data_IF_787258442779
#
_entry.id   IF_787258442779
#
_cell.length_a   1.000
_cell.length_b   1.000
_cell.length_c   1.000
_cell.angle_alpha   90.00
_cell.angle_beta   90.00
_cell.angle_gamma   90.00
#
_symmetry.space_group_name_H-M   'P 1'
#
loop_
_entity.id
_entity.type
_entity.pdbx_description
1 polymer ?
#
# COMPACT_ATOMS: atom_id res chain seq x y z
N UNK A 1 18.24 23.67 -14.99
CA UNK A 1 18.45 22.63 -16.69
C UNK A 1 16.65 22.81 -17.22
N UNK A 2 16.56 22.83 -18.52
CA UNK A 2 15.48 22.93 -19.00
C UNK A 2 15.66 21.31 -19.63
N UNK A 3 13.98 20.51 -20.13
CA UNK A 3 13.91 18.97 -20.90
C UNK A 3 14.85 18.97 -22.27
N UNK A 4 14.54 20.16 -22.71
CA UNK A 4 15.30 19.96 -24.12
C UNK A 4 17.16 20.37 -24.09
N UNK A 5 17.67 21.25 -23.10
CA UNK A 5 19.17 21.25 -23.23
C UNK A 5 19.27 19.78 -22.13
N UNK A 6 19.04 19.35 -21.07
CA UNK A 6 19.28 17.56 -20.82
C UNK A 6 19.13 16.49 -21.60
N UNK A 7 18.00 16.20 -22.42
CA UNK A 7 17.92 15.52 -23.20
C UNK A 7 19.29 16.03 -24.23
N UNK A 8 19.52 16.72 -24.69
CA UNK A 8 20.60 17.30 -25.93
C UNK A 8 21.93 17.24 -25.19
N UNK A 9 22.00 17.42 -24.08
CA UNK A 9 23.37 16.91 -23.48
C UNK A 9 23.80 15.24 -22.89
N UNK A 10 22.77 14.59 -22.60
CA UNK A 10 22.14 13.07 -22.47
C UNK A 10 22.37 12.70 -23.83
N UNK A 11 22.13 12.97 -25.04
CA UNK A 11 22.49 12.43 -26.52
C UNK A 11 24.05 12.79 -26.66
N UNK A 12 24.39 13.76 -26.41
CA UNK A 12 25.74 14.19 -26.49
C UNK A 12 27.23 13.08 -25.88
N UNK A 13 26.11 12.61 -24.41
CA UNK A 13 27.05 11.92 -23.66
C UNK A 13 27.11 10.21 -24.12
N UNK A 14 26.28 9.87 -24.76
CA UNK A 14 25.88 9.08 -25.42
C UNK A 14 26.16 8.65 -26.73
N UNK A 15 27.00 9.24 -27.72
CA UNK A 15 27.56 9.37 -28.80
C UNK A 15 28.48 7.89 -29.28
N UNK A 16 28.84 7.43 -28.09
CA UNK A 16 30.09 6.44 -27.91
C UNK A 16 29.63 4.92 -27.84
N UNK A 17 27.78 4.68 -27.57
CA UNK A 17 27.40 3.70 -27.89
C UNK A 17 26.67 3.48 -28.74
N UNK A 18 26.23 2.27 -29.70
CA UNK A 18 26.31 1.75 -30.65
C UNK A 18 24.47 2.61 -31.20
N UNK A 19 24.39 2.85 -32.28
CA UNK A 19 23.06 3.92 -32.71
C UNK A 19 22.07 3.26 -32.17
N UNK A 20 21.87 2.02 -32.37
CA UNK A 20 20.22 1.10 -31.78
C UNK A 20 20.19 1.54 -30.38
N UNK A 21 21.10 1.51 -29.41
CA UNK A 21 21.22 1.78 -27.59
C UNK A 21 20.72 3.23 -27.62
N UNK A 22 21.82 3.89 -28.27
CA UNK A 22 21.57 5.48 -28.61
C UNK A 22 19.86 5.52 -28.36
N UNK A 23 19.55 5.49 -29.86
CA UNK A 23 18.01 5.50 -29.73
C UNK A 23 17.20 5.40 -29.06
N UNK A 24 17.39 3.87 -28.41
CA UNK A 24 16.06 3.64 -27.59
C UNK A 24 16.05 4.08 -26.03
N UNK A 25 17.53 4.33 -25.76
CA UNK A 25 17.72 5.14 -24.59
C UNK A 25 17.02 7.03 -24.67
N UNK A 26 17.34 7.33 -25.98
CA UNK A 26 16.93 8.81 -26.22
C UNK A 26 15.41 8.74 -25.85
N UNK A 27 14.51 8.20 -26.76
CA UNK A 27 13.49 7.64 -26.43
C UNK A 27 12.54 7.39 -25.29
N UNK A 28 13.11 6.42 -24.24
CA UNK A 28 12.98 6.32 -23.19
C UNK A 28 12.52 7.43 -22.03
N UNK A 29 13.92 8.01 -22.24
CA UNK A 29 13.86 9.84 -21.49
C UNK A 29 12.46 10.87 -22.47
N UNK A 30 12.81 10.89 -23.23
CA UNK A 30 11.59 11.50 -24.17
C UNK A 30 10.56 11.32 -23.41
N UNK A 31 9.76 9.99 -23.57
CA UNK A 31 8.78 9.40 -22.92
C UNK A 31 8.27 10.05 -21.68
N UNK A 32 9.26 9.39 -20.87
CA UNK A 32 9.46 10.06 -19.33
C UNK A 32 9.03 11.31 -18.80
N UNK A 33 9.60 12.54 -19.80
CA UNK A 33 9.47 13.69 -19.81
C UNK A 33 7.99 14.06 -20.70
N UNK A 34 7.67 13.64 -21.64
CA UNK A 34 6.23 13.54 -22.14
C UNK A 34 4.97 13.29 -21.25
N UNK A 35 5.59 12.17 -20.32
CA UNK A 35 4.52 11.34 -19.30
C UNK A 35 4.49 12.42 -18.32
N UNK A 36 5.71 13.13 -17.59
CA UNK A 36 5.79 13.93 -16.24
C UNK A 36 5.06 15.48 -16.67
N UNK A 37 5.42 15.79 -18.05
CA UNK A 37 4.01 16.80 -18.94
C UNK A 37 4.92 18.49 -18.23
N UNK A 38 4.99 19.54 -19.09
CA UNK A 38 5.82 20.77 -19.14
C UNK A 38 6.17 21.04 -17.43
N UNK A 39 4.92 20.79 -16.99
CA UNK A 39 4.76 20.97 -15.24
C UNK A 39 5.62 20.91 -14.54
N UNK A 40 6.06 19.49 -14.85
CA UNK A 40 6.74 18.32 -13.74
C UNK A 40 8.43 18.38 -14.53
N UNK A 41 8.82 18.99 -15.58
CA UNK A 41 9.92 18.89 -16.01
C UNK A 41 11.22 19.30 -15.19
N UNK A 42 10.69 19.93 -14.39
CA UNK A 42 11.68 20.75 -13.20
C UNK A 42 11.99 19.95 -12.36
N UNK A 43 11.03 19.13 -11.95
CA UNK A 43 11.09 18.28 -10.84
C UNK A 43 11.64 16.58 -11.37
N UNK A 44 11.51 16.00 -12.11
CA UNK A 44 11.55 15.10 -13.06
C UNK A 44 13.31 15.46 -13.26
N UNK A 45 14.31 16.65 -13.58
CA UNK A 45 15.65 17.24 -13.52
C UNK A 45 16.39 16.91 -12.57
N UNK A 46 15.60 17.30 -11.19
CA UNK A 46 16.10 16.81 -10.01
C UNK A 46 16.08 15.55 -9.62
N UNK A 47 15.29 14.68 -10.04
CA UNK A 47 14.80 13.34 -9.38
C UNK A 47 15.87 12.69 -10.22
N UNK A 48 16.34 12.81 -11.92
CA UNK A 48 17.20 12.14 -12.15
C UNK A 48 18.46 12.51 -12.17
N UNK A 49 18.70 13.93 -11.54
CA UNK A 49 20.11 13.85 -11.60
C UNK A 49 20.92 14.67 -12.79
N UNK A 50 22.00 15.02 -13.00
CA UNK A 50 23.00 15.28 -13.83
C UNK A 50 22.81 14.13 -15.25
N UNK A 51 23.05 14.96 -16.74
CA UNK A 51 22.67 13.84 -17.74
C UNK A 51 24.11 12.93 -17.16
N UNK A 52 25.19 13.78 -17.01
CA UNK A 52 26.32 13.04 -16.78
C UNK A 52 26.36 11.82 -15.99
N UNK A 53 25.42 11.42 -15.06
CA UNK A 53 25.10 10.33 -13.69
C UNK A 53 24.29 9.84 -14.57
N UNK A 54 23.28 10.04 -15.38
CA UNK A 54 22.23 9.59 -16.30
C UNK A 54 23.18 8.21 -17.89
N UNK A 55 24.01 9.17 -18.60
CA UNK A 55 24.91 8.40 -19.47
C UNK A 55 25.52 7.51 -19.04
N UNK A 56 25.80 8.05 -17.51
CA UNK A 56 26.99 6.42 -17.04
C UNK A 56 26.29 5.65 -16.50
N UNK A 57 25.01 5.40 -16.20
CA UNK A 57 24.20 4.26 -15.35
C UNK A 57 24.18 3.71 -16.81
N UNK A 58 23.53 4.20 -17.95
CA UNK A 58 23.21 3.85 -19.25
C UNK A 58 24.42 2.89 -19.79
N UNK A 59 25.36 3.67 -19.66
CA UNK A 59 26.90 2.81 -20.65
C UNK A 59 27.13 1.17 -19.29
N UNK A 60 26.91 1.72 -18.00
CA UNK A 60 27.42 0.45 -17.17
C UNK A 60 26.16 -0.69 -17.50
N UNK A 61 25.22 -0.23 -17.80
CA UNK A 61 24.04 -1.21 -18.04
C UNK A 61 23.83 -1.92 -19.44
N UNK A 62 24.64 -1.31 -20.51
CA UNK A 62 25.15 -1.95 -21.42
C UNK A 62 26.26 -2.69 -21.47
N UNK A 63 26.98 -2.22 -20.77
CA UNK A 63 28.28 -3.32 -20.57
C UNK A 63 28.26 -4.24 -19.66
N UNK A 64 27.14 -4.44 -18.89
CA UNK A 64 26.98 -5.82 -18.15
C UNK A 64 26.00 -6.41 -18.58
N UNK A 65 25.73 -6.31 -19.99
CA UNK A 65 25.21 -7.30 -20.49
C UNK A 65 25.52 -8.13 -21.50
N UNK A 66 26.32 -8.74 -21.33
CA UNK A 66 26.86 -10.00 -22.09
C UNK A 66 27.25 -11.28 -21.81
N UNK A 67 26.62 -12.30 -20.85
CA UNK A 67 26.32 -13.49 -20.72
C UNK A 67 25.21 -13.90 -20.42
N UNK A 68 24.38 -14.71 -21.60
CA UNK A 68 22.85 -15.13 -21.11
C UNK A 68 23.49 -16.40 -20.42
N UNK A 69 22.83 -16.79 -19.30
CA UNK A 69 22.28 -17.49 -18.62
C UNK A 69 21.19 -17.39 -17.80
N UNK A 70 19.96 -16.35 -18.00
CA UNK A 70 19.10 -16.54 -17.01
C UNK A 70 18.31 -17.66 -16.63
N UNK A 71 19.08 -18.24 -15.99
CA UNK A 71 17.82 -19.32 -15.10
C UNK A 71 16.70 -18.99 -14.47
N UNK A 72 15.81 -19.12 -14.52
CA UNK A 72 14.01 -18.46 -14.22
C UNK A 72 14.16 -19.33 -13.34
N UNK A 73 14.98 -18.76 -12.03
CA UNK A 73 14.18 -19.11 -10.66
C UNK A 73 13.04 -17.81 -10.51
N UNK A 74 12.70 -18.40 -9.71
CA UNK A 74 11.24 -17.63 -8.98
C UNK A 74 11.12 -17.08 -7.98
N UNK A 75 12.90 -16.57 -7.48
CA UNK A 75 12.95 -15.19 -6.62
C UNK A 75 13.64 -14.64 -7.24
N UNK A 76 12.94 -13.09 -7.12
CA UNK A 76 13.30 -11.72 -7.60
C UNK A 76 14.34 -11.62 -7.53
N UNK A 77 14.99 -10.40 -8.58
CA UNK A 77 16.42 -10.05 -9.27
C UNK A 77 16.60 -9.06 -7.33
N UNK A 78 17.50 -10.18 -6.59
CA UNK A 78 18.15 -9.16 -5.45
C UNK A 78 19.60 -8.93 -6.60
N UNK A 79 19.70 -7.83 -7.45
CA UNK A 79 20.62 -7.85 -8.02
C UNK A 79 21.94 -6.65 -7.29
N UNK A 80 22.77 -6.99 -6.28
CA UNK A 80 23.50 -6.94 -5.92
C UNK A 80 24.93 -5.81 -6.34
N UNK A 81 24.87 -6.33 -7.78
CA UNK A 81 26.04 -6.15 -8.91
C UNK A 81 25.32 -4.52 -8.92
N UNK A 82 23.98 -4.06 -8.76
CA UNK A 82 23.58 -3.11 -9.58
C UNK A 82 23.77 -1.98 -8.76
N UNK A 83 23.63 -2.40 -7.28
CA UNK A 83 23.89 -1.50 -6.27
C UNK A 83 25.08 -0.99 -6.27
N UNK A 84 26.36 -2.28 -6.17
CA UNK A 84 27.52 -1.93 -6.18
C UNK A 84 27.90 -0.93 -7.23
N UNK A 85 27.55 -1.63 -8.72
CA UNK A 85 27.21 -0.33 -9.69
C UNK A 85 27.87 0.64 -9.99
N UNK A 86 26.06 1.21 -8.86
CA UNK A 86 25.59 2.60 -8.86
C UNK A 86 26.47 3.26 -7.62
N UNK A 87 27.29 2.56 -6.71
CA UNK A 87 27.63 3.35 -6.03
C UNK A 87 29.68 3.40 -6.57
N UNK A 88 30.20 2.58 -7.05
CA UNK A 88 31.20 2.85 -8.24
C UNK A 88 31.10 4.39 -9.23
N UNK A 89 30.10 4.18 -9.91
CA UNK A 89 29.80 5.35 -10.97
C UNK A 89 29.61 6.72 -10.02
N UNK A 90 28.65 6.77 -8.80
CA UNK A 90 28.31 8.04 -7.79
C UNK A 90 30.24 7.92 -7.56
N UNK A 91 30.73 7.49 -7.00
CA UNK A 91 32.11 7.90 -6.53
C UNK A 91 32.99 7.86 -7.54
N UNK A 92 32.76 7.16 -9.07
CA UNK A 92 33.67 7.82 -9.85
C UNK A 92 33.34 9.46 -11.09
N UNK A 93 32.10 9.62 -10.57
CA UNK A 93 31.68 11.06 -11.37
C UNK A 93 31.84 11.83 -10.18
N UNK A 94 31.67 11.45 -8.62
CA UNK A 94 32.54 12.79 -7.73
C UNK A 94 33.88 13.06 -7.73
N UNK A 95 34.63 12.01 -8.51
CA UNK A 95 35.88 12.46 -8.21
C UNK A 95 36.43 12.91 -9.86
N UNK A 96 35.70 12.68 -10.74
CA UNK A 96 36.30 13.51 -11.98
C UNK A 96 35.03 15.01 -12.31
N UNK A 97 34.08 15.11 -11.44
CA UNK A 97 33.62 16.22 -11.03
C UNK A 97 34.66 17.43 -10.13
N UNK A 98 35.38 16.73 -9.31
CA UNK A 98 36.32 17.85 -8.63
C UNK A 98 37.45 17.70 -9.18
N UNK A 99 38.07 17.13 -10.05
CA UNK A 99 39.18 17.08 -10.83
C UNK A 99 38.77 18.41 -12.13
N UNK A 100 38.20 18.94 -12.10
CA UNK A 100 37.38 20.47 -13.05
C UNK A 100 37.98 21.89 -12.22
N UNK A 101 37.81 21.37 -10.73
CA UNK A 101 37.69 22.73 -10.19
C UNK A 101 39.21 23.07 -9.62
N UNK A 102 39.94 24.06 -9.75
CA UNK A 102 41.28 24.56 -9.31
C UNK A 102 41.15 24.58 -7.28
N UNK A 103 42.13 23.76 -7.12
CA UNK A 103 43.27 23.67 -6.08
C UNK A 103 43.07 24.65 -4.35
N UNK A 104 43.60 23.50 -3.24
CA UNK A 104 43.43 24.11 -2.12
C UNK A 104 41.79 24.46 -1.16
N UNK A 105 41.67 23.18 -0.61
CA UNK A 105 42.50 23.18 1.07
C UNK A 105 41.79 21.81 2.26
N UNK A 106 42.79 22.05 3.16
CA UNK A 106 42.89 21.13 3.67
C UNK A 106 41.72 21.86 5.10
N UNK A 107 40.60 21.05 5.27
CA UNK A 107 39.73 21.46 6.47
C UNK A 107 40.09 20.41 7.47
N UNK A 108 40.58 19.62 8.23
CA UNK A 108 41.01 19.12 9.55
C UNK A 108 39.35 19.14 10.06
N UNK A 109 39.10 18.66 11.01
CA UNK A 109 38.43 18.33 12.61
C UNK A 109 37.06 18.60 12.54
N UNK A 110 36.33 17.60 13.26
CA UNK A 110 36.41 17.16 14.40
C UNK A 110 35.73 15.87 15.39
N UNK A 111 36.74 15.81 16.09
CA UNK A 111 36.40 14.71 17.20
C UNK A 111 35.00 13.95 18.00
N UNK A 112 35.54 13.01 18.08
CA UNK A 112 34.67 12.36 18.80
C UNK A 112 32.87 11.64 18.98
N UNK A 113 32.83 10.26 18.83
CA UNK A 113 32.84 9.57 20.13
C UNK A 113 33.21 8.46 19.59
N UNK A 114 34.25 7.85 20.85
CA UNK A 114 34.60 6.22 20.77
C UNK A 114 32.94 5.42 21.39
N UNK A 115 32.19 4.95 20.87
CA UNK A 115 31.43 3.82 21.50
C UNK A 115 32.27 2.41 21.14
N UNK A 116 32.63 1.44 22.37
CA UNK A 116 33.30 0.81 22.72
C UNK A 116 32.25 -0.17 22.48
N UNK A 117 31.89 -0.93 21.28
CA UNK A 117 31.38 -1.95 20.92
C UNK A 117 31.42 -2.80 19.67
N UNK A 118 32.31 -3.26 19.89
CA UNK A 118 32.91 -4.58 19.21
C UNK A 118 31.98 -5.66 19.26
N UNK A 119 30.56 -5.35 18.92
CA UNK A 119 29.72 -6.72 18.78
C UNK A 119 29.80 -7.34 17.69
N UNK A 120 30.44 -8.29 17.28
CA UNK A 120 30.23 -9.35 16.33
C UNK A 120 29.08 -8.63 15.15
N UNK A 121 29.17 -8.18 13.90
CA UNK A 121 28.35 -7.44 12.94
C UNK A 121 26.80 -8.51 12.73
N UNK A 122 27.52 -9.95 12.60
CA UNK A 122 26.70 -11.18 12.17
C UNK A 122 25.27 -11.14 13.45
N UNK A 123 25.41 -10.86 15.18
CA UNK A 123 24.46 -10.45 15.34
C UNK A 123 24.02 -9.88 16.31
N UNK A 124 24.33 -8.29 15.27
CA UNK A 124 23.82 -6.77 15.75
C UNK A 124 22.96 -7.09 14.39
N UNK A 125 23.36 -7.86 12.69
CA UNK A 125 22.46 -7.67 11.66
C UNK A 125 21.17 -8.81 12.44
N UNK A 126 21.25 -9.70 13.25
CA UNK A 126 20.17 -10.52 13.39
C UNK A 126 19.21 -10.00 14.59
N UNK A 127 19.66 -9.20 15.31
CA UNK A 127 19.03 -8.56 16.53
C UNK A 127 18.60 -7.31 15.34
N UNK A 128 19.08 -6.31 14.61
CA UNK A 128 18.35 -5.71 14.09
C UNK A 128 17.15 -6.39 12.92
N UNK A 129 17.09 -7.26 12.44
CA UNK A 129 16.56 -8.76 11.68
C UNK A 129 15.24 -8.67 12.91
N UNK A 130 15.66 -9.36 13.60
CA UNK A 130 14.37 -9.30 14.83
C UNK A 130 13.67 -7.97 15.38
N UNK A 131 14.02 -7.12 15.17
CA UNK A 131 13.91 -5.42 15.83
C UNK A 131 12.90 -5.06 14.95
N UNK A 132 13.26 -5.63 13.26
CA UNK A 132 12.50 -4.69 11.80
C UNK A 132 11.56 -5.89 12.12
N UNK A 133 11.52 -6.69 12.24
CA UNK A 133 10.20 -8.16 12.00
C UNK A 133 9.38 -8.26 13.16
N UNK A 134 9.89 -7.86 14.16
CA UNK A 134 8.97 -7.44 15.83
C UNK A 134 8.70 -5.93 15.34
N UNK A 135 9.34 -4.71 14.64
CA UNK A 135 8.85 -3.46 14.75
C UNK A 135 7.73 -3.58 13.46
N UNK A 136 7.78 -4.25 12.72
CA UNK A 136 6.69 -4.45 11.46
C UNK A 136 5.57 -5.38 11.49
N UNK A 137 5.94 -6.39 12.62
CA UNK A 137 4.31 -7.21 13.44
C UNK A 137 4.26 -6.28 14.49
N UNK A 138 4.40 -5.32 14.74
CA UNK A 138 3.93 -4.48 16.09
C UNK A 138 3.34 -2.81 15.28
N UNK A 139 3.65 -2.56 13.81
CA UNK A 139 3.31 -1.61 13.43
C UNK A 139 2.36 -2.38 12.05
N UNK A 140 2.01 -3.54 11.73
CA UNK A 140 0.86 -4.03 10.87
C UNK A 140 -0.02 -4.27 12.04
N UNK A 141 -0.23 -4.04 13.39
CA UNK A 141 -1.32 -4.00 14.22
C UNK A 141 -1.99 -2.26 14.49
N UNK A 142 -0.84 -1.63 14.20
CA UNK A 142 -0.99 -0.03 14.64
C UNK A 142 -1.89 0.76 13.39
N UNK A 143 -1.29 -0.06 12.21
CA UNK A 143 -1.69 0.87 10.81
C UNK A 143 -2.67 -0.09 10.46
N UNK A 144 -2.60 -1.55 10.34
CA UNK A 144 -3.72 -2.80 9.82
C UNK A 144 -4.68 -2.48 11.00
N UNK A 145 -4.34 -2.24 12.49
CA UNK A 145 -5.72 -1.90 13.22
C UNK A 145 -6.98 -1.16 13.01
N UNK A 146 -6.06 0.08 12.77
CA UNK A 146 -6.89 1.11 12.46
C UNK A 146 -7.51 0.84 11.16
N UNK A 147 -6.82 0.40 9.58
CA UNK A 147 -7.60 0.06 8.49
C UNK A 147 -8.97 -1.61 8.68
N UNK A 148 -8.25 -2.15 9.44
CA UNK A 148 -9.03 -3.56 10.09
C UNK A 148 -10.00 -2.98 10.64
N UNK A 149 -10.13 -1.97 11.60
CA UNK A 149 -11.51 -1.51 12.32
C UNK A 149 -12.51 -0.85 11.51
N UNK A 150 -12.01 0.04 10.57
CA UNK A 150 -12.71 0.41 9.00
C UNK A 150 -13.33 -0.56 8.85
N UNK A 151 -12.64 -1.13 7.73
CA UNK A 151 -13.29 -2.59 6.84
C UNK A 151 -14.14 -3.32 7.47
N UNK A 152 -13.57 -3.64 9.35
CA UNK A 152 -14.55 -4.42 10.14
C UNK A 152 -15.26 -3.84 10.34
N UNK A 153 -15.67 -2.44 10.83
CA UNK A 153 -17.10 -2.08 10.90
C UNK A 153 -17.68 -1.79 9.87
N UNK A 154 -17.02 -1.41 8.40
CA UNK A 154 -17.98 -1.52 7.33
C UNK A 154 -18.45 -2.90 6.98
N UNK A 155 -18.07 -3.67 7.37
CA UNK A 155 -18.46 -5.12 7.01
C UNK A 155 -19.54 -5.82 8.17
N UNK A 156 -19.23 -5.35 9.20
CA UNK A 156 -20.05 -6.30 10.16
C UNK A 156 -21.57 -5.29 9.92
N UNK A 157 -21.72 -3.88 9.67
CA UNK A 157 -22.62 -3.26 9.34
C UNK A 157 -23.71 -3.49 8.15
N UNK A 158 -22.67 -3.90 7.15
CA UNK A 158 -23.02 -4.26 5.68
C UNK A 158 -23.43 -6.01 6.01
N UNK A 159 -22.54 -6.48 7.05
CA UNK A 159 -23.27 -8.07 7.09
C UNK A 159 -24.44 -8.42 8.06
N UNK A 160 -24.35 -6.76 8.88
CA UNK A 160 -25.89 -6.86 9.55
C UNK A 160 -26.96 -7.01 8.79
N UNK A 161 -26.68 -6.30 8.02
CA UNK A 161 -27.63 -5.43 7.37
C UNK A 161 -28.44 -6.55 6.30
N UNK A 162 -27.27 -7.42 5.58
CA UNK A 162 -27.92 -8.01 4.80
C UNK A 162 -28.29 -9.36 5.39
N UNK A 163 -27.85 -9.71 6.71
CA UNK A 163 -27.94 -10.57 7.71
C UNK A 163 -29.23 -10.89 7.79
N UNK A 164 -30.29 -9.53 8.38
CA UNK A 164 -31.31 -8.98 8.99
C UNK A 164 -32.09 -9.39 7.80
N UNK A 165 -32.10 -8.59 6.70
CA UNK A 165 -32.75 -8.83 4.99
C UNK A 165 -33.24 -10.52 4.82
N UNK A 166 -31.92 -11.00 4.55
CA UNK A 166 -31.76 -12.76 4.22
C UNK A 166 -32.76 -13.60 5.37
N UNK A 167 -32.24 -13.11 6.76
CA UNK A 167 -32.64 -14.00 7.66
C UNK A 167 -34.22 -13.63 7.74
N UNK A 168 -34.91 -12.55 7.97
CA UNK A 168 -36.30 -12.23 7.49
C UNK A 168 -37.08 -12.78 6.40
N UNK A 169 -36.69 -13.03 5.34
CA UNK A 169 -36.90 -13.37 4.15
C UNK A 169 -36.99 -15.40 4.75
N UNK A 170 -35.86 -15.50 4.90
CA UNK A 170 -35.87 -17.34 5.53
C UNK A 170 -36.86 -17.65 6.44
N UNK A 171 -37.36 -16.30 7.27
CA UNK A 171 -38.42 -16.70 8.16
C UNK A 171 -39.40 -16.73 8.02
N UNK A 172 -40.01 -16.31 7.41
CA UNK A 172 -41.09 -15.80 6.27
C UNK A 172 -41.34 -17.12 5.43
N UNK A 173 -40.87 -17.37 4.26
CA UNK A 173 -40.39 -19.11 4.00
C UNK A 173 -40.73 -19.99 4.64
N UNK A 174 -40.15 -20.09 6.17
CA UNK A 174 -40.13 -20.59 6.55
C UNK A 174 -41.26 -21.33 7.57
N UNK A 175 -41.57 -19.95 7.62
CA UNK A 175 -43.37 -19.71 7.97
C UNK A 175 -44.62 -20.52 6.97
N UNK A 176 -44.50 -20.18 5.47
CA UNK A 176 -45.18 -20.43 4.34
C UNK A 176 -45.13 -22.15 4.45
N UNK A 177 -44.00 -22.72 4.66
CA UNK A 177 -43.85 -23.99 4.44
C UNK A 177 -44.33 -24.48 6.02
N UNK A 178 -43.94 -23.93 6.92
CA UNK A 178 -45.29 -24.58 8.13
C UNK A 178 -46.75 -24.73 8.13
N UNK A 179 -46.95 -23.71 7.85
CA UNK A 179 -48.53 -23.61 7.12
C UNK A 179 -49.22 -24.75 6.17
N UNK A 180 -48.35 -25.00 5.26
CA UNK A 180 -48.34 -26.02 4.25
C UNK A 180 -48.19 -27.59 4.95
N UNK A 181 -47.18 -27.93 6.05
CA UNK A 181 -47.40 -29.06 6.05
C UNK A 181 -48.48 -28.98 7.65
N UNK A 182 -48.72 -27.73 8.25
CA UNK A 182 -49.85 -28.02 9.25
C UNK A 182 -51.08 -28.56 8.36
N UNK A 183 -51.86 -27.66 7.57
CA UNK A 183 -52.68 -28.44 6.66
C UNK A 183 -52.77 -29.65 6.46
N UNK A 184 -51.76 -30.28 5.90
CA UNK A 184 -51.95 -31.96 5.62
C UNK A 184 -51.59 -32.47 7.26
N UNK A 185 -51.18 -32.01 8.21
CA UNK A 185 -51.33 -33.17 9.39
C UNK A 185 -52.38 -32.85 10.11
N UNK A 186 -53.18 -31.79 9.58
CA UNK A 186 -54.31 -31.53 10.98
C UNK A 186 -55.58 -32.73 10.64
N UNK A 187 -55.92 -32.73 9.43
CA UNK A 187 -56.22 -34.32 9.46
C UNK A 187 -56.48 -35.72 10.30
N UNK A 188 -55.09 -36.30 10.58
CA UNK A 188 -54.53 -37.06 10.97
C UNK A 188 -54.38 -36.94 12.29
N UNK A 189 -53.78 -35.51 13.02
CA UNK A 189 -53.04 -35.18 13.89
C UNK A 189 -53.62 -34.00 14.65
N UNK A 190 -54.55 -33.79 14.83
CA UNK A 190 -54.94 -32.09 14.96
C UNK A 190 -53.94 -31.48 16.30
N UNK A 191 -53.56 -32.35 17.15
CA UNK A 191 -53.07 -31.66 18.11
C UNK A 191 -51.16 -31.07 17.40
N UNK A 192 -50.81 -32.44 16.63
CA UNK A 192 -49.50 -31.45 16.17
C UNK A 192 -49.73 -30.57 14.95
N UNK A 193 -50.66 -30.39 14.11
CA UNK A 193 -51.30 -29.36 13.13
C UNK A 193 -51.22 -28.12 14.03
N UNK A 194 -51.77 -27.93 15.05
CA UNK A 194 -51.64 -26.82 16.41
C UNK A 194 -50.47 -26.18 16.21
N UNK A 195 -49.57 -27.13 17.02
CA UNK A 195 -48.41 -26.74 16.98
C UNK A 195 -47.16 -26.10 16.37
N UNK A 196 -47.51 -26.91 15.04
CA UNK A 196 -46.81 -26.49 13.74
C UNK A 196 -47.35 -25.10 13.29
N UNK A 197 -48.75 -25.39 13.41
CA UNK A 197 -49.34 -23.64 13.07
C UNK A 197 -48.88 -22.41 14.45
N UNK A 198 -48.72 -22.84 15.17
CA UNK A 198 -48.20 -21.79 16.24
C UNK A 198 -46.66 -21.74 16.30
N UNK A 199 -46.00 -22.79 15.39
CA UNK A 199 -44.79 -22.26 15.02
C UNK A 199 -44.87 -21.47 13.80
N UNK A 200 -45.13 -21.65 13.03
CA UNK A 200 -45.68 -20.83 11.29
C UNK A 200 -45.75 -19.23 12.05
N UNK A 201 -46.89 -19.19 13.14
CA UNK A 201 -47.23 -17.44 13.30
C UNK A 201 -46.21 -16.98 14.49
N UNK A 202 -45.18 -17.92 14.94
CA UNK A 202 -44.16 -17.54 15.71
C UNK A 202 -43.24 -16.60 15.05
N UNK A 203 -42.52 -17.40 13.58
CA UNK A 203 -41.94 -17.05 12.58
C UNK A 203 -42.26 -15.73 12.33
N UNK A 204 -43.31 -15.82 11.68
CA UNK A 204 -44.21 -14.47 11.09
C UNK A 204 -43.54 -13.11 12.31
N UNK A 205 -43.94 -13.77 14.09
CA UNK A 205 -43.52 -12.50 14.51
C UNK A 205 -41.65 -12.40 14.70
N UNK A 206 -41.44 -13.11 14.37
CA UNK A 206 -39.80 -13.34 14.46
C UNK A 206 -39.19 -12.15 13.34
N UNK A 207 -39.88 -12.47 11.95
CA UNK A 207 -39.77 -11.56 11.13
C UNK A 207 -40.61 -10.18 11.13
N UNK A 208 -41.07 -9.89 11.73
CA UNK A 208 -42.06 -8.17 12.19
C UNK A 208 -40.44 -7.79 13.08
N UNK A 209 -40.21 -8.43 14.32
CA UNK A 209 -38.88 -8.10 15.41
C UNK A 209 -37.55 -7.45 13.94
N UNK A 210 -37.32 -8.81 12.57
CA UNK A 210 -36.32 -7.89 12.17
C UNK A 210 -36.08 -7.04 11.62
N UNK A 211 -37.71 -6.78 11.18
CA UNK A 211 -38.07 -5.29 10.01
C UNK A 211 -38.20 -3.97 11.51
N UNK A 212 -38.48 -4.12 12.28
CA UNK A 212 -38.56 -3.05 13.22
C UNK A 212 -36.59 -3.37 13.74
N UNK A 213 -35.67 -3.87 13.98
CA UNK A 213 -34.44 -4.07 14.25
C UNK A 213 -34.18 -3.42 12.42
N UNK A 214 -34.37 -3.77 11.66
CA UNK A 214 -33.66 -3.18 10.49
C UNK A 214 -34.26 -1.03 10.17
N UNK A 215 -35.41 -0.89 10.83
CA UNK A 215 -35.72 0.58 10.94
C UNK A 215 -35.32 1.38 12.42
N UNK A 216 -34.74 0.36 12.73
CA UNK A 216 -33.98 0.99 14.10
C UNK A 216 -32.36 1.37 13.53
N UNK A 217 -31.48 0.81 12.67
CA UNK A 217 -30.51 0.48 12.34
C UNK A 217 -30.35 2.01 11.45
N UNK A 218 -31.62 2.06 10.04
CA UNK A 218 -31.49 3.27 9.39
C UNK A 218 -31.72 4.43 10.13
N UNK A 219 -32.57 4.64 11.41
CA UNK A 219 -32.28 5.85 12.06
C UNK A 219 -30.91 6.11 13.07
N UNK A 220 -30.02 5.05 13.40
CA UNK A 220 -28.95 4.87 14.08
C UNK A 220 -27.89 5.19 13.33
N UNK A 221 -27.88 4.81 12.17
CA UNK A 221 -26.23 5.07 11.23
C UNK A 221 -26.52 6.56 11.46
N UNK A 222 -27.27 7.44 10.78
CA UNK A 222 -27.20 9.37 10.95
C UNK A 222 -26.65 9.65 12.48
N UNK A 223 -27.11 9.25 13.68
CA UNK A 223 -27.12 9.30 14.84
C UNK A 223 -25.13 9.43 15.09
N UNK A 224 -25.11 7.94 14.55
CA UNK A 224 -24.04 7.00 15.20
C UNK A 224 -22.71 7.86 14.64
N UNK A 225 -22.68 8.48 13.04
CA UNK A 225 -22.06 9.31 12.18
C UNK A 225 -21.46 10.67 12.79
N UNK A 226 -23.10 11.34 13.54
CA UNK A 226 -22.91 12.67 14.17
C UNK A 226 -22.26 12.42 15.14
N UNK A 227 -22.21 11.50 16.17
CA UNK A 227 -21.84 10.88 17.33
C UNK A 227 -19.93 10.92 17.31
N UNK A 228 -19.70 10.35 15.76
CA UNK A 228 -18.28 9.66 15.83
C UNK A 228 -17.67 11.56 15.27
N UNK A 229 -18.53 12.25 14.23
CA UNK A 229 -17.96 13.69 13.63
C UNK A 229 -17.85 14.82 15.24
N UNK A 230 -18.73 14.32 16.20
CA UNK A 230 -18.67 15.58 17.25
C UNK A 230 -17.33 14.92 18.15
N UNK A 231 -17.02 13.53 18.26
CA UNK A 231 -16.16 12.95 18.89
C UNK A 231 -14.43 14.04 18.38
N UNK A 232 -14.29 13.51 16.86
CA UNK A 232 -13.55 14.13 16.37
C UNK A 232 -13.51 15.84 16.37
N UNK A 233 -13.86 16.23 16.22
CA UNK A 233 -14.02 17.69 16.48
C UNK A 233 -13.71 17.95 17.70
N UNK A 234 -14.17 17.17 18.59
CA UNK A 234 -14.05 17.55 20.13
C UNK A 234 -12.44 17.35 20.33
N UNK A 235 -12.12 16.08 20.12
CA UNK A 235 -10.50 15.73 20.10
C UNK A 235 -9.51 17.05 19.52
N UNK A 236 -10.08 17.01 17.86
CA UNK A 236 -9.01 17.95 17.13
C UNK A 236 -9.08 19.65 18.09
N UNK A 237 -10.28 20.01 18.58
CA UNK A 237 -10.33 21.16 18.95
C UNK A 237 -9.65 21.45 20.61
N UNK A 238 -9.44 19.88 21.16
CA UNK A 238 -8.65 20.01 22.57
C UNK A 238 -6.86 20.07 21.72
N UNK A 239 -6.88 19.70 21.02
CA UNK A 239 -5.56 19.57 20.61
C UNK A 239 -5.06 21.18 19.80
N UNK A 240 -5.65 21.81 19.56
CA UNK A 240 -5.36 22.90 19.05
C UNK A 240 -5.06 24.44 19.90
N UNK A 241 -5.73 24.12 21.42
CA UNK A 241 -5.58 25.03 22.67
C UNK A 241 -4.24 25.00 23.11
N UNK A 242 -2.93 24.36 22.45
CA UNK A 242 -1.92 23.95 23.47
C UNK A 242 -0.70 24.66 22.27
N UNK A 243 -1.27 25.33 21.11
CA UNK A 243 -0.09 26.46 20.69
C UNK A 243 0.30 27.84 20.41
#
# INVERSE_FOLDING_TARGET
>A
MNRKKFIEELAFLLQDIEDAEREEAMQYYEDYFDEAGPENEQQVINDLGSPERVAAIIKAGLDNQFDQDIEYSEKGMDNSNYKQSREIIDAKIISEEETAADDNNDYQNNKRHKNNFRGNSDRNRILLIFIIIGAVFLALPVGGGILGLGLGFFGAVFGLGVGILCGGAACLIGAIVCFVKAFMIIAAYPGAGLITMAAGCALIALAFVFFWLAKGLIKIIPAVIRGIVDFCQNIFNRVGDRR
#
